data_IF_473397856723
#
_entry.id   IF_473397856723
#
_cell.length_a   1.000
_cell.length_b   1.000
_cell.length_c   1.000
_cell.angle_alpha   90.00
_cell.angle_beta   90.00
_cell.angle_gamma   90.00
#
_symmetry.space_group_name_H-M   'P 1'
#
loop_
_entity.id
_entity.type
_entity.pdbx_description
1 polymer ?
#
# COMPACT_ATOMS: atom_id res chain seq x y z
N UNK A 1 -16.39 5.44 -19.40
CA UNK A 1 -16.86 6.06 -18.03
C UNK A 1 -17.46 4.55 -17.38
N UNK A 2 -18.52 4.14 -17.46
CA UNK A 2 -18.90 2.84 -16.54
C UNK A 2 -18.16 1.57 -16.49
N UNK A 3 -17.25 1.31 -17.56
CA UNK A 3 -15.89 0.32 -17.08
C UNK A 3 -15.24 1.23 -16.00
N UNK A 4 -14.56 2.38 -15.99
CA UNK A 4 -13.90 2.63 -15.16
C UNK A 4 -14.23 2.50 -13.48
N UNK A 5 -15.76 3.43 -13.47
CA UNK A 5 -16.48 3.45 -12.07
C UNK A 5 -16.48 1.92 -11.68
N UNK A 6 -17.13 1.17 -12.09
CA UNK A 6 -17.16 -0.57 -12.19
C UNK A 6 -15.47 -1.02 -11.59
N UNK A 7 -14.67 -0.67 -12.07
CA UNK A 7 -12.89 -1.07 -11.57
C UNK A 7 -13.07 -0.37 -10.17
N UNK A 8 -13.11 0.88 -9.90
CA UNK A 8 -13.49 1.77 -8.85
C UNK A 8 -14.06 1.10 -7.70
N UNK A 9 -15.72 0.31 -8.31
CA UNK A 9 -16.07 -0.15 -6.97
C UNK A 9 -15.15 -1.81 -6.79
N UNK A 10 -14.80 -2.22 -7.59
CA UNK A 10 -13.77 -3.65 -6.96
C UNK A 10 -12.88 -3.43 -6.32
N UNK A 11 -11.94 -2.28 -7.26
CA UNK A 11 -10.97 -1.75 -6.47
C UNK A 11 -11.26 -1.33 -4.71
N UNK A 12 -11.91 -0.46 -4.82
CA UNK A 12 -12.55 -0.07 -3.24
C UNK A 12 -13.18 -1.49 -2.55
N UNK A 13 -13.70 -2.43 -2.76
CA UNK A 13 -14.11 -3.78 -1.81
C UNK A 13 -12.97 -4.99 -1.56
N UNK A 14 -12.01 -4.79 -2.92
CA UNK A 14 -11.42 -5.47 -2.71
C UNK A 14 -10.31 -5.31 -1.90
N UNK A 15 -10.00 -3.44 -1.75
CA UNK A 15 -8.85 -3.28 -0.68
C UNK A 15 -9.12 -2.93 0.59
N UNK A 16 -10.61 -2.67 1.16
CA UNK A 16 -11.10 -2.85 2.34
C UNK A 16 -11.21 -4.08 3.16
N UNK A 17 -11.56 -4.89 1.93
CA UNK A 17 -11.68 -6.54 2.28
C UNK A 17 -10.04 -6.86 3.15
N UNK A 18 -9.19 -6.52 2.17
CA UNK A 18 -7.64 -7.09 2.48
C UNK A 18 -7.23 -6.20 3.54
N UNK A 19 -7.56 -5.06 3.46
CA UNK A 19 -7.11 -3.76 4.77
C UNK A 19 -8.17 -4.77 6.40
N UNK A 20 -9.25 -5.03 6.72
CA UNK A 20 -9.46 -5.47 7.40
C UNK A 20 -9.08 -6.93 7.38
N UNK A 21 -8.72 -7.83 6.31
CA UNK A 21 -7.99 -8.80 6.90
C UNK A 21 -6.49 -8.93 7.25
N UNK A 22 -5.98 -7.71 6.80
CA UNK A 22 -4.39 -7.09 7.35
C UNK A 22 -4.42 -7.14 8.82
N UNK A 23 -5.74 -6.20 9.60
CA UNK A 23 -5.77 -5.96 10.86
C UNK A 23 -6.14 -7.32 11.72
N UNK A 24 -6.71 -8.02 11.11
CA UNK A 24 -6.95 -9.45 11.97
C UNK A 24 -5.59 -10.03 12.32
N UNK A 25 -4.75 -10.10 10.30
CA UNK A 25 -3.50 -10.51 10.78
C UNK A 25 -2.47 -10.38 11.90
N UNK A 26 -2.76 -8.78 11.52
CA UNK A 26 -1.83 -7.87 13.03
C UNK A 26 -2.27 -8.39 14.26
N UNK A 27 -3.34 -8.44 14.60
CA UNK A 27 -3.74 -8.42 15.70
C UNK A 27 -3.36 -9.72 16.11
N UNK A 28 -3.69 -10.71 15.85
CA UNK A 28 -3.27 -12.31 15.93
C UNK A 28 -1.79 -12.73 15.90
N UNK A 29 -1.19 -12.51 14.76
CA UNK A 29 0.43 -13.14 14.54
C UNK A 29 1.27 -12.04 15.41
N UNK A 30 1.41 -10.59 14.85
CA UNK A 30 2.47 -9.78 14.82
C UNK A 30 2.12 -9.41 16.53
N UNK A 31 2.36 -9.98 17.85
CA UNK A 31 2.32 -9.91 18.94
C UNK A 31 3.45 -8.83 18.97
N UNK A 32 3.43 -7.50 19.61
CA UNK A 32 3.77 -6.90 20.29
C UNK A 32 4.59 -5.81 19.16
N UNK A 33 3.53 -5.95 18.29
CA UNK A 33 3.73 -4.52 16.96
C UNK A 33 3.41 -3.19 17.63
N UNK A 34 2.90 -3.46 18.77
CA UNK A 34 2.70 -1.52 19.67
C UNK A 34 3.92 -1.24 19.97
N UNK A 35 4.66 -1.92 20.31
CA UNK A 35 6.17 -1.88 21.51
C UNK A 35 7.15 -2.06 20.32
N UNK A 36 7.15 -2.63 19.16
CA UNK A 36 8.53 -2.46 18.14
C UNK A 36 8.03 -1.50 17.25
N UNK A 37 9.01 -0.54 17.08
CA UNK A 37 8.67 0.88 16.05
C UNK A 37 8.52 0.39 14.49
N UNK A 38 9.63 -0.52 14.09
CA UNK A 38 9.99 -0.87 13.06
C UNK A 38 9.01 -2.06 12.69
N UNK A 39 8.54 -2.77 13.50
CA UNK A 39 7.05 -3.38 12.88
C UNK A 39 5.92 -2.54 12.63
N UNK A 40 5.77 -1.65 13.75
CA UNK A 40 4.80 -0.75 13.89
C UNK A 40 4.16 -0.11 12.25
N UNK A 41 5.68 0.31 12.32
CA UNK A 41 6.07 1.48 10.94
C UNK A 41 5.32 0.53 9.24
N UNK A 42 5.88 -0.53 9.22
CA UNK A 42 6.02 -1.86 8.38
C UNK A 42 4.29 -2.18 7.86
N UNK A 43 4.19 -2.69 9.33
CA UNK A 43 2.39 -3.05 9.35
C UNK A 43 1.47 -1.83 9.19
N UNK A 44 1.41 -0.50 9.10
CA UNK A 44 1.30 1.16 8.70
C UNK A 44 1.05 0.67 7.40
N UNK A 45 2.99 0.81 6.94
CA UNK A 45 2.99 0.50 5.73
C UNK A 45 1.96 -0.28 4.55
N UNK A 46 1.84 -1.04 4.68
CA UNK A 46 1.24 -2.62 4.45
C UNK A 46 -0.11 -2.17 4.33
N UNK A 47 -0.96 -1.33 5.64
CA UNK A 47 -2.40 -1.06 5.53
C UNK A 47 -3.09 0.39 4.65
N UNK A 48 -1.61 0.69 4.71
CA UNK A 48 -1.46 2.29 3.51
C UNK A 48 -1.65 1.95 2.20
N UNK A 49 -1.22 1.01 1.52
CA UNK A 49 -1.41 -0.20 0.34
C UNK A 49 -2.31 -0.21 0.03
N UNK A 50 -3.30 -0.24 1.35
CA UNK A 50 -4.98 -0.98 0.71
C UNK A 50 -6.22 0.39 1.00
N UNK A 51 -5.37 1.29 2.15
CA UNK A 51 -6.51 2.51 2.72
C UNK A 51 -6.57 3.21 1.35
N UNK A 52 -5.21 3.42 0.99
CA UNK A 52 -5.32 5.11 -0.13
C UNK A 52 -6.11 4.16 -1.43
N UNK A 53 -5.28 3.53 -1.97
CA UNK A 53 -6.34 2.82 -3.15
C UNK A 53 -8.04 2.38 -2.82
N UNK A 54 -7.75 2.33 -1.74
CA UNK A 54 -9.79 1.73 -1.40
C UNK A 54 -10.31 3.15 -1.60
N UNK A 55 -9.76 4.21 -0.29
CA UNK A 55 -10.26 5.51 -0.35
C UNK A 55 -10.89 6.32 -1.70
N UNK A 56 -9.57 6.22 -2.75
CA UNK A 56 -9.54 6.34 -3.68
C UNK A 56 -10.70 5.93 -4.96
N UNK A 57 -10.63 4.90 -4.37
CA UNK A 57 -11.69 4.38 -5.09
C UNK A 57 -12.94 4.24 -5.14
N UNK A 58 -13.19 4.73 -3.52
CA UNK A 58 -14.69 5.08 -3.27
C UNK A 58 -15.12 6.52 -3.20
N UNK A 59 -13.94 7.63 -3.49
CA UNK A 59 -14.32 8.92 -4.04
C UNK A 59 -14.47 9.02 -5.28
N UNK A 60 -13.99 7.93 -6.46
CA UNK A 60 -13.97 7.73 -7.81
C UNK A 60 -15.43 7.41 -7.94
N UNK A 61 -16.10 6.31 -7.66
CA UNK A 61 -17.55 6.10 -7.28
C UNK A 61 -18.41 7.46 -6.89
N UNK A 62 -18.43 7.71 -6.01
CA UNK A 62 -18.74 9.18 -5.16
C UNK A 62 -19.27 10.24 -6.29
N UNK A 63 -17.78 10.00 -6.74
CA UNK A 63 -17.52 11.40 -8.07
C UNK A 63 -18.75 11.32 -9.00
N UNK A 64 -19.03 10.00 -9.26
CA UNK A 64 -20.18 9.91 -10.42
C UNK A 64 -19.28 10.34 -11.84
N UNK A 65 -18.05 10.55 -11.85
CA UNK A 65 -17.69 10.79 -13.13
C UNK A 65 -16.75 12.59 -12.95
N UNK A 66 -17.22 13.49 -11.57
CA UNK A 66 -16.94 14.88 -11.39
C UNK A 66 -15.41 14.52 -11.77
N UNK A 67 -14.76 15.35 -12.83
CA UNK A 67 -13.42 15.41 -12.80
C UNK A 67 -12.49 15.73 -11.77
N UNK A 68 -13.14 16.71 -10.77
CA UNK A 68 -12.45 17.45 -9.95
C UNK A 68 -12.13 16.53 -8.37
N UNK A 69 -13.38 16.24 -8.49
CA UNK A 69 -13.47 15.16 -7.18
C UNK A 69 -12.60 14.02 -6.90
N UNK A 70 -12.49 13.13 -7.99
CA UNK A 70 -11.71 12.25 -8.34
C UNK A 70 -9.76 12.61 -8.21
N UNK A 71 -9.97 13.26 -9.07
CA UNK A 71 -8.23 13.83 -9.28
C UNK A 71 -8.10 14.10 -7.68
N UNK A 72 -8.67 14.79 -6.87
CA UNK A 72 -8.38 15.49 -6.00
C UNK A 72 -8.30 14.49 -4.42
N UNK A 73 -9.39 13.89 -4.44
CA UNK A 73 -8.81 12.20 -3.85
C UNK A 73 -7.88 11.62 -4.09
N UNK A 74 -7.63 11.29 -6.01
CA UNK A 74 -6.31 10.57 -6.10
C UNK A 74 -5.01 10.83 -5.80
N UNK A 75 -4.60 12.69 -5.99
CA UNK A 75 -4.04 13.73 -5.58
C UNK A 75 -3.48 13.36 -4.17
N UNK A 76 -4.36 13.71 -3.39
CA UNK A 76 -3.73 13.55 -1.88
C UNK A 76 -3.49 12.25 -1.54
N UNK A 77 -4.03 10.88 -2.21
CA UNK A 77 -3.25 9.94 -1.96
C UNK A 77 -2.27 9.50 -2.25
N UNK A 78 -2.05 10.23 -3.23
CA UNK A 78 -0.59 10.34 -3.89
C UNK A 78 0.40 11.15 -3.36
N UNK A 79 -0.06 12.19 -2.26
CA UNK A 79 0.70 12.52 -1.79
C UNK A 79 1.38 12.34 0.10
N UNK A 80 0.50 11.22 0.57
CA UNK A 80 0.46 10.45 1.84
C UNK A 80 0.92 9.42 1.39
N UNK A 81 0.98 8.81 0.71
CA UNK A 81 1.77 7.23 0.11
C UNK A 81 3.19 7.34 -0.10
N UNK A 82 3.11 8.93 -0.96
CA UNK A 82 4.64 9.36 -1.48
C UNK A 82 5.31 10.24 -0.38
N UNK A 83 5.10 10.17 0.83
CA UNK A 83 5.63 11.12 1.75
C UNK A 83 6.01 10.09 2.88
N UNK A 84 5.11 8.64 2.89
CA UNK A 84 4.94 7.10 3.81
C UNK A 84 6.03 6.68 3.23
N UNK A 85 6.26 6.72 1.96
CA UNK A 85 7.24 5.85 0.97
C UNK A 85 8.73 5.91 1.39
N UNK A 86 8.66 7.59 1.00
CA UNK A 86 9.70 8.13 1.69
C UNK A 86 10.51 8.15 2.77
N UNK A 87 9.52 8.11 3.30
CA UNK A 87 10.10 8.15 5.16
C UNK A 87 10.21 6.52 5.23
N UNK A 88 9.42 5.23 4.69
CA UNK A 88 9.95 3.95 4.97
C UNK A 88 11.20 3.65 4.48
N UNK A 89 11.72 4.17 2.97
CA UNK A 89 13.02 4.13 2.71
C UNK A 89 14.01 4.40 3.81
N UNK A 90 14.00 5.41 3.96
CA UNK A 90 14.68 5.81 5.29
C UNK A 90 14.67 4.85 6.62
N UNK A 91 13.79 4.20 6.77
CA UNK A 91 13.71 3.64 8.14
C UNK A 91 14.34 2.05 8.28
N UNK A 92 14.99 1.92 9.53
CA UNK A 92 15.60 0.44 9.34
C UNK A 92 15.08 -0.69 8.77
N UNK A 93 15.89 -1.68 7.38
CA UNK A 93 15.30 -2.06 6.63
C UNK A 93 14.64 -3.45 7.36
N UNK A 94 13.41 -3.44 6.95
CA UNK A 94 12.26 -4.56 6.53
C UNK A 94 11.31 -4.27 5.50
N UNK A 95 11.49 -5.02 4.47
CA UNK A 95 12.26 -6.80 4.55
C UNK A 95 13.51 -6.60 3.94
N UNK A 96 14.26 -7.34 4.57
CA UNK A 96 15.65 -7.47 4.56
C UNK A 96 15.90 -8.65 3.19
N UNK A 97 14.83 -9.41 2.64
CA UNK A 97 16.00 -9.88 1.54
C UNK A 97 15.35 -9.02 0.34
N UNK A 98 16.21 -9.08 -0.49
CA UNK A 98 16.29 -8.48 -2.05
C UNK A 98 14.64 -8.22 -2.29
N UNK A 99 14.12 -9.13 -2.86
CA UNK A 99 12.89 -9.11 -3.28
C UNK A 99 11.86 -7.48 -2.64
N UNK A 100 12.09 -7.50 -1.20
CA UNK A 100 11.22 -6.18 -0.47
C UNK A 100 11.90 -5.06 -0.68
N UNK A 101 13.55 -5.07 -0.95
CA UNK A 101 14.44 -3.90 -0.87
C UNK A 101 13.80 -3.42 -2.68
N UNK A 102 13.57 -4.28 -3.55
CA UNK A 102 13.10 -3.95 -4.67
C UNK A 102 11.76 -2.91 -4.66
N UNK A 103 10.99 -3.80 -3.48
CA UNK A 103 9.64 -3.14 -3.80
C UNK A 103 9.54 -1.40 -3.00
N UNK A 104 10.27 -1.64 -2.02
CA UNK A 104 10.57 -0.47 -1.52
C UNK A 104 11.30 1.15 -2.22
N UNK A 105 11.84 0.21 -3.15
CA UNK A 105 12.73 1.44 -4.01
C UNK A 105 11.49 1.96 -4.80
N UNK A 106 10.75 1.09 -5.58
CA UNK A 106 9.68 0.89 -6.50
C UNK A 106 8.67 1.78 -5.97
N UNK A 107 7.66 2.11 -4.69
CA UNK A 107 6.66 2.25 -3.90
C UNK A 107 6.77 4.44 -4.35
N UNK A 108 7.70 4.92 -3.83
CA UNK A 108 7.16 6.52 -4.03
C UNK A 108 7.46 6.24 -5.89
N UNK A 109 7.63 5.77 -6.33
CA UNK A 109 7.52 5.66 -7.98
C UNK A 109 5.98 5.47 -8.69
N UNK A 110 5.58 4.58 -8.09
CA UNK A 110 4.42 4.31 -7.86
C UNK A 110 3.11 5.49 -7.49
N UNK A 111 3.36 6.06 -6.70
CA UNK A 111 3.17 7.39 -5.64
C UNK A 111 2.67 8.15 -6.79
N UNK A 112 4.23 8.36 -7.44
CA UNK A 112 4.12 9.86 -8.54
C UNK A 112 3.43 9.46 -9.54
N UNK A 113 3.54 7.97 -10.23
CA UNK A 113 2.70 7.85 -11.26
C UNK A 113 1.35 8.23 -10.88
N UNK A 114 0.79 7.59 -9.72
CA UNK A 114 -0.83 8.61 -9.58
C UNK A 114 -0.79 9.55 -9.64
N UNK A 115 0.27 10.22 -8.84
CA UNK A 115 -0.05 11.84 -8.64
C UNK A 115 0.03 12.34 -10.35
N UNK A 116 1.08 11.56 -11.10
CA UNK A 116 0.95 12.46 -12.43
C UNK A 116 -0.31 12.18 -13.12
N UNK A 117 -0.99 11.08 -12.94
CA UNK A 117 -2.10 10.64 -13.18
C UNK A 117 -3.29 11.51 -12.80
N UNK A 118 -3.15 11.96 -11.94
CA UNK A 118 -4.42 12.81 -11.08
C UNK A 118 -4.27 14.17 -11.86
N UNK A 119 -3.25 14.52 -12.01
CA UNK A 119 -3.14 15.85 -12.52
C UNK A 119 -2.99 16.39 -14.12
N UNK A 120 -2.84 15.32 -14.81
CA UNK A 120 -2.48 15.14 -16.05
C UNK A 120 -3.64 14.19 -17.17
N UNK A 121 -3.67 14.74 -18.24
CA UNK A 121 -4.62 14.32 -18.99
C UNK A 121 -4.07 13.15 -19.81
N UNK A 122 -3.58 12.84 -19.78
CA UNK A 122 -2.29 11.94 -20.95
C UNK A 122 -3.06 11.30 -21.40
N UNK A 123 -2.92 11.05 -22.62
CA UNK A 123 -3.40 9.87 -23.67
C UNK A 123 -2.88 8.99 -23.59
N UNK A 124 -3.10 7.68 -23.26
CA UNK A 124 -2.47 6.45 -23.41
C UNK A 124 -3.44 5.90 -24.26
N UNK A 125 -3.42 5.87 -25.81
CA UNK A 125 -4.06 5.01 -26.04
C UNK A 125 -5.42 5.63 -26.20
N UNK A 126 -6.44 4.18 -26.13
CA UNK A 126 -8.17 4.60 -26.01
C UNK A 126 -8.19 5.11 -25.06
N UNK A 127 -7.48 5.25 -23.73
CA UNK A 127 -7.78 5.37 -22.23
C UNK A 127 -8.15 6.63 -21.81
N UNK A 128 -9.67 7.01 -21.11
CA UNK A 128 -9.90 8.52 -20.43
C UNK A 128 -8.84 8.27 -19.41
N UNK A 129 -8.93 9.74 -18.97
CA UNK A 129 -7.71 10.41 -17.62
C UNK A 129 -8.24 9.20 -16.36
N UNK A 130 -9.33 8.76 -15.89
CA UNK A 130 -9.99 7.94 -15.34
C UNK A 130 -9.28 6.88 -14.97
N UNK A 131 -9.36 6.14 -16.22
CA UNK A 131 -8.79 4.67 -16.54
C UNK A 131 -7.38 4.87 -16.27
N UNK A 132 -6.98 5.70 -17.11
CA UNK A 132 -5.33 5.74 -16.85
C UNK A 132 -4.75 6.03 -14.86
N UNK A 133 -5.58 6.59 -14.19
CA UNK A 133 -5.40 6.70 -13.00
C UNK A 133 -5.65 5.73 -12.46
N UNK A 134 -6.77 4.40 -12.60
CA UNK A 134 -6.91 3.37 -12.23
C UNK A 134 -6.15 2.76 -12.46
N UNK A 135 -5.34 2.59 -13.93
CA UNK A 135 -4.34 1.14 -13.75
C UNK A 135 -2.94 1.85 -12.22
N UNK A 136 -2.63 3.07 -12.58
CA UNK A 136 -1.53 3.61 -11.48
C UNK A 136 -2.02 3.21 -10.00
N UNK A 137 -3.41 3.68 -10.13
CA UNK A 137 -3.81 2.95 -8.25
C UNK A 137 -4.02 1.63 -8.51
N UNK A 138 -4.19 0.57 -9.06
CA UNK A 138 -4.31 -0.56 -9.21
C UNK A 138 -2.86 -0.95 -8.70
N UNK A 139 -1.55 -0.92 -9.60
CA UNK A 139 -0.07 -1.29 -9.11
C UNK A 139 -0.13 -0.91 -7.87
N UNK A 140 -0.69 0.83 -7.37
CA UNK A 140 -0.32 0.51 -5.86
C UNK A 140 -0.49 -0.25 -4.89
N UNK A 141 -2.15 -1.45 -5.43
CA UNK A 141 -2.82 -2.26 -4.64
C UNK A 141 -1.98 -3.43 -4.81
N UNK A 142 -1.66 -3.80 -6.06
CA UNK A 142 -0.95 -4.78 -5.75
C UNK A 142 0.50 -4.84 -5.50
N UNK A 143 0.97 -3.60 -5.38
CA UNK A 143 2.10 -3.69 -4.48
C UNK A 143 1.93 -3.84 -3.00
N UNK A 144 1.02 -3.66 -2.86
CA UNK A 144 0.26 -4.12 -1.19
C UNK A 144 0.23 -5.81 -1.00
N UNK A 145 -0.09 -6.23 -1.96
CA UNK A 145 -0.65 -7.84 -2.21
C UNK A 145 1.02 -8.43 -2.12
N UNK A 146 1.90 -8.14 -2.94
CA UNK A 146 3.46 -8.28 -2.75
C UNK A 146 3.95 -8.48 -1.26
N UNK A 147 3.72 -7.35 -0.45
CA UNK A 147 3.97 -6.73 0.70
C UNK A 147 3.21 -7.78 1.78
N UNK A 148 1.96 -7.82 1.47
CA UNK A 148 1.45 -9.41 2.23
C UNK A 148 2.11 -10.43 1.85
N UNK A 149 2.37 -10.97 0.98
CA UNK A 149 2.99 -12.49 0.86
C UNK A 149 4.93 -12.16 1.18
N UNK A 150 5.06 -11.16 1.23
CA UNK A 150 6.67 -10.94 1.89
C UNK A 150 6.58 -11.23 3.46
N UNK A 151 5.31 -10.51 3.94
CA UNK A 151 5.07 -10.75 5.69
C UNK A 151 4.82 -12.18 5.99
N UNK A 152 4.48 -12.69 4.93
CA UNK A 152 4.00 -14.79 4.86
C UNK A 152 4.87 -15.19 5.09
N UNK A 153 5.73 -14.54 3.87
CA UNK A 153 6.98 -15.91 3.60
C UNK A 153 8.30 -15.56 4.66
N UNK A 154 8.56 -14.37 5.63
CA UNK A 154 9.79 -14.22 6.22
C UNK A 154 9.36 -14.62 7.45
N UNK A 155 9.59 -16.05 7.97
CA UNK A 155 9.80 -16.64 8.65
C UNK A 155 10.70 -15.29 9.97
N UNK A 156 9.46 -15.93 11.04
CA UNK A 156 9.74 -14.88 12.51
C UNK A 156 11.42 -15.56 12.71
N UNK A 157 12.18 -14.70 13.06
CA UNK A 157 13.39 -15.44 13.58
C UNK A 157 13.33 -16.44 14.79
N UNK A 158 13.96 -17.56 14.72
CA UNK A 158 14.28 -18.21 16.08
C UNK A 158 14.38 -17.16 17.07
N UNK A 159 13.77 -17.90 18.38
CA UNK A 159 13.56 -16.99 19.24
C UNK A 159 14.96 -17.71 20.19
N UNK A 160 15.88 -16.88 20.65
CA UNK A 160 17.14 -17.11 21.57
C UNK A 160 16.71 -18.37 22.74
N UNK A 161 17.55 -19.70 21.66
CA UNK A 161 17.58 -20.39 22.56
C UNK A 161 18.04 -20.44 24.27
N UNK A 162 17.23 -20.47 25.00
CA UNK A 162 16.93 -20.51 26.65
C UNK A 162 18.54 -20.74 27.34
N UNK A 163 19.66 -21.60 26.19
CA UNK A 163 20.75 -21.85 26.79
C UNK A 163 21.94 -20.79 26.76
N UNK A 164 21.64 -19.94 26.12
CA UNK A 164 22.20 -18.63 26.52
C UNK A 164 22.67 -17.86 27.12
N UNK A 165 20.99 -18.04 28.20
CA UNK A 165 21.45 -16.91 29.28
C UNK A 165 21.96 -18.02 30.68
N UNK A 166 22.02 -19.06 30.24
CA UNK A 166 22.72 -19.69 31.49
C UNK A 166 24.50 -19.23 31.49
N UNK A 167 25.05 -19.12 30.73
CA UNK A 167 26.18 -18.61 30.52
C UNK A 167 26.91 -17.51 30.91
N UNK A 168 26.52 -16.16 31.10
CA UNK A 168 26.47 -14.95 31.50
C UNK A 168 26.38 -15.30 33.21
N UNK A 169 26.00 -15.62 33.75
CA UNK A 169 25.84 -15.95 35.18
C UNK A 169 27.30 -16.32 35.84
#
# INVERSE_FOLDING_TARGET
>A
MIAAIAFYQLLATASFTLLGLWFVVVGLAHGGWRTDPTRHRYDLHVALHFLLPGSTGLAAVLAGGEPLFWRAAALLAAIAGMAESIGFLAAPAFPRALPGRFLRALDPLLYAGVGVAAVTSLPLGNLVPMQVEGVATGLVFLMGTAYLWLAYAERPAPLPTPTRILNRI
#
